data_IF_559679325004
#
_entry.id   IF_559679325004
#
_cell.length_a   1.000
_cell.length_b   1.000
_cell.length_c   1.000
_cell.angle_alpha   90.00
_cell.angle_beta   90.00
_cell.angle_gamma   90.00
#
_symmetry.space_group_name_H-M   'P 1'
#
loop_
_entity.id
_entity.type
_entity.pdbx_description
1 polymer ?
#
# COMPACT_ATOMS: atom_id res chain seq x y z
N UNK A 1 33.70 -10.68 13.86
CA UNK A 1 32.92 -9.26 15.03
C UNK A 1 31.90 -9.28 15.28
N UNK A 2 31.12 -10.47 15.88
CA UNK A 2 29.58 -10.09 16.05
C UNK A 2 29.26 -9.11 16.19
N UNK A 3 27.98 -8.97 15.39
CA UNK A 3 27.28 -7.47 15.22
C UNK A 3 26.22 -8.09 16.66
N UNK A 4 26.56 -6.70 17.36
CA UNK A 4 25.77 -7.19 18.83
C UNK A 4 24.09 -6.68 18.44
N UNK A 5 23.49 -7.46 19.01
CA UNK A 5 21.54 -8.01 19.03
C UNK A 5 21.37 -6.11 19.29
N UNK A 6 22.16 -5.09 19.67
CA UNK A 6 21.34 -4.00 19.58
C UNK A 6 21.16 -3.46 18.60
N UNK A 7 22.48 -3.55 17.26
CA UNK A 7 21.74 -2.87 15.81
C UNK A 7 20.62 -3.25 15.18
N UNK A 8 19.88 -4.85 15.57
CA UNK A 8 19.16 -5.51 15.22
C UNK A 8 17.63 -4.95 15.50
N UNK A 9 18.19 -4.64 17.03
CA UNK A 9 16.88 -4.00 17.61
C UNK A 9 16.60 -2.25 17.77
N UNK A 10 17.42 -1.85 16.91
CA UNK A 10 17.19 -0.48 16.81
C UNK A 10 16.30 0.10 15.50
N UNK A 11 15.66 -0.60 14.28
CA UNK A 11 15.36 -0.29 13.42
C UNK A 11 13.64 -1.08 13.09
N UNK A 12 13.27 -1.92 13.75
CA UNK A 12 12.16 -2.70 13.69
C UNK A 12 11.20 -2.46 15.15
N UNK A 13 11.82 -2.56 16.01
CA UNK A 13 10.64 -2.43 17.70
C UNK A 13 10.43 -1.30 18.26
N UNK A 14 9.68 -1.07 18.15
CA UNK A 14 8.60 0.05 19.14
C UNK A 14 8.53 -0.96 20.05
N UNK A 15 9.03 -1.35 21.37
CA UNK A 15 9.31 -1.97 22.36
C UNK A 15 7.75 -2.77 22.75
N UNK A 16 7.97 -4.05 22.42
CA UNK A 16 6.97 -4.99 22.73
C UNK A 16 7.11 -5.25 24.22
N UNK A 17 8.20 -4.85 24.78
CA UNK A 17 8.84 -5.32 26.08
C UNK A 17 7.34 -4.59 27.44
N UNK A 18 6.68 -5.26 27.95
CA UNK A 18 5.43 -4.61 28.90
C UNK A 18 5.99 -4.23 29.51
N UNK A 19 5.36 -2.75 29.29
CA UNK A 19 5.66 -1.70 30.44
C UNK A 19 4.25 -1.50 31.32
N UNK A 20 4.51 -1.41 32.59
CA UNK A 20 3.69 -1.38 33.44
C UNK A 20 2.20 -1.03 33.15
N UNK A 21 1.95 0.12 32.32
CA UNK A 21 0.76 0.67 32.13
C UNK A 21 0.90 1.06 30.59
N UNK A 22 0.06 1.01 29.59
CA UNK A 22 -0.38 1.29 28.28
C UNK A 22 0.55 2.63 27.80
N UNK A 23 1.22 2.71 26.69
CA UNK A 23 1.14 4.09 26.42
C UNK A 23 -0.07 4.93 25.70
N UNK A 24 -0.25 5.68 26.65
CA UNK A 24 -1.62 7.21 25.64
C UNK A 24 -0.93 7.06 24.43
N UNK A 25 -1.87 6.38 23.18
CA UNK A 25 -1.61 6.96 21.87
C UNK A 25 -2.73 7.31 21.38
N UNK A 26 -2.53 8.60 20.52
CA UNK A 26 -2.99 9.50 19.86
C UNK A 26 -3.34 9.30 18.25
N UNK A 27 -4.30 8.05 17.77
CA UNK A 27 -3.96 8.08 16.82
C UNK A 27 -4.80 8.86 15.66
N UNK A 28 -4.03 8.93 14.65
CA UNK A 28 -4.45 10.21 13.52
C UNK A 28 -4.69 9.94 12.21
N UNK A 29 -5.60 10.16 11.56
CA UNK A 29 -5.43 9.44 10.39
C UNK A 29 -6.14 8.13 9.76
N UNK A 30 -7.16 7.34 11.10
CA UNK A 30 -7.08 6.20 11.32
C UNK A 30 -8.60 5.76 10.69
N UNK A 31 -8.38 5.09 9.60
CA UNK A 31 -10.10 4.68 9.30
C UNK A 31 -10.96 3.91 10.60
N UNK A 32 -12.12 3.83 10.25
CA UNK A 32 -12.51 3.32 11.51
C UNK A 32 -12.23 1.62 11.49
N UNK A 33 -12.79 1.23 10.16
CA UNK A 33 -12.39 -0.37 9.97
C UNK A 33 -10.92 -0.86 10.42
N UNK A 34 -10.03 0.50 10.80
CA UNK A 34 -8.93 -0.33 10.74
C UNK A 34 -8.43 -0.29 12.33
N UNK A 35 -9.27 0.39 13.38
CA UNK A 35 -9.38 0.53 14.14
C UNK A 35 -9.24 -0.49 15.23
N UNK A 36 -10.24 -1.92 15.29
CA UNK A 36 -9.61 -2.73 15.87
C UNK A 36 -8.90 -3.41 15.60
N UNK A 37 -8.10 -4.03 14.28
CA UNK A 37 -6.72 -4.15 14.20
C UNK A 37 -5.97 -3.96 14.70
N UNK A 38 -5.68 -2.30 14.71
CA UNK A 38 -4.56 -1.77 15.45
C UNK A 38 -4.83 -1.92 16.87
N UNK A 39 -5.97 -2.22 17.61
CA UNK A 39 -5.58 -2.42 19.17
C UNK A 39 -5.14 -3.82 19.18
N UNK A 40 -5.44 -4.89 18.64
CA UNK A 40 -4.94 -6.34 18.62
C UNK A 40 -2.75 -6.20 18.29
N UNK A 41 -2.41 -5.11 17.14
CA UNK A 41 -1.77 -4.88 16.90
C UNK A 41 -0.56 -4.66 17.91
N UNK A 42 -1.05 -3.79 18.29
CA UNK A 42 -0.34 -3.04 19.23
C UNK A 42 -1.18 -2.90 21.08
N UNK A 43 -1.11 -3.96 21.58
CA UNK A 43 -1.43 -4.50 22.76
C UNK A 43 -0.60 -3.84 23.88
N UNK A 44 0.21 -3.02 23.48
CA UNK A 44 0.82 -2.27 24.69
C UNK A 44 0.17 -1.28 24.72
N UNK A 45 -0.51 -0.42 23.97
CA UNK A 45 -1.13 1.22 23.93
C UNK A 45 -2.62 1.60 23.87
N UNK A 46 -2.81 2.16 24.64
CA UNK A 46 -4.36 2.79 24.75
C UNK A 46 -4.87 4.14 23.64
N UNK A 47 -5.39 3.31 23.06
CA UNK A 47 -5.89 4.03 21.65
C UNK A 47 -6.65 5.28 21.48
N UNK A 48 -5.98 6.63 21.67
CA UNK A 48 -7.33 7.35 21.07
C UNK A 48 -7.66 8.00 20.07
N UNK A 49 -8.33 7.31 19.02
CA UNK A 49 -8.64 7.62 17.72
C UNK A 49 -9.24 8.61 17.54
N UNK A 50 -8.54 9.88 17.17
CA UNK A 50 -9.11 11.28 16.41
C UNK A 50 -9.84 11.05 15.00
N UNK A 51 -10.78 12.04 15.24
CA UNK A 51 -11.58 12.24 14.06
C UNK A 51 -10.96 12.18 12.81
N UNK A 52 -11.39 11.69 11.74
CA UNK A 52 -10.64 12.08 10.19
C UNK A 52 -10.40 13.25 10.05
N UNK A 53 -11.45 13.75 10.22
CA UNK A 53 -11.78 15.64 9.69
C UNK A 53 -11.75 16.63 10.69
N UNK A 54 -10.47 16.77 11.96
CA UNK A 54 -10.19 17.22 13.19
C UNK A 54 -10.71 18.85 12.91
N UNK A 55 -11.44 19.17 13.27
CA UNK A 55 -11.85 21.08 12.86
C UNK A 55 -10.56 21.92 13.92
N UNK A 56 -10.36 22.84 13.61
CA UNK A 56 -9.59 23.76 14.78
C UNK A 56 -10.14 23.85 16.29
N UNK A 57 -11.64 23.99 16.37
CA UNK A 57 -12.16 24.37 17.56
C UNK A 57 -12.14 23.32 18.03
N UNK A 58 -12.27 22.43 17.68
CA UNK A 58 -12.65 20.71 18.03
C UNK A 58 -11.56 20.37 18.95
N UNK A 59 -9.94 20.13 17.74
CA UNK A 59 -8.68 20.65 18.54
C UNK A 59 -8.61 21.16 19.86
N UNK A 60 -8.58 22.54 19.90
CA UNK A 60 -8.38 23.67 20.52
C UNK A 60 -9.49 23.12 22.00
N UNK A 61 -10.75 22.43 21.80
CA UNK A 61 -11.56 22.38 23.19
C UNK A 61 -11.40 21.12 23.96
N UNK A 62 -11.38 20.04 22.92
CA UNK A 62 -11.51 18.93 23.46
C UNK A 62 -10.29 18.03 23.47
N UNK A 63 -9.56 17.73 22.23
CA UNK A 63 -8.09 17.05 22.09
C UNK A 63 -7.02 17.09 22.55
N UNK A 64 -6.46 18.90 22.42
CA UNK A 64 -5.54 19.62 23.04
C UNK A 64 -5.66 19.37 24.68
N UNK A 65 -6.50 19.76 25.43
CA UNK A 65 -6.82 19.70 26.54
C UNK A 65 -6.35 17.95 26.85
N UNK A 66 -6.77 16.96 26.29
CA UNK A 66 -6.80 15.67 26.81
C UNK A 66 -5.66 15.30 26.38
N UNK A 67 -4.79 15.60 25.24
CA UNK A 67 -3.46 15.29 24.77
C UNK A 67 -2.40 15.59 25.91
N UNK A 68 -2.28 16.79 26.51
CA UNK A 68 -2.05 17.44 27.85
C UNK A 68 -2.37 16.60 28.91
N UNK A 69 -3.43 15.90 28.79
CA UNK A 69 -3.84 15.46 30.67
C UNK A 69 -2.80 14.26 30.70
N UNK A 70 -2.36 13.37 29.28
CA UNK A 70 -1.30 12.01 29.68
C UNK A 70 -0.26 12.46 29.95
N UNK A 71 0.33 11.45 30.70
CA UNK A 71 1.72 11.46 30.67
C UNK A 71 2.22 10.41 29.47
N UNK A 72 3.34 11.22 28.90
CA UNK A 72 4.11 11.22 28.07
C UNK A 72 3.49 10.26 26.84
N UNK A 73 2.27 11.11 26.36
CA UNK A 73 1.97 10.75 25.04
C UNK A 73 2.18 10.83 23.84
N UNK A 74 1.92 9.56 23.16
CA UNK A 74 2.91 9.63 21.64
C UNK A 74 1.55 9.85 20.53
N UNK A 75 1.52 10.77 19.11
CA UNK A 75 1.42 10.72 18.22
C UNK A 75 1.63 9.27 17.22
N UNK A 76 0.49 9.04 16.48
CA UNK A 76 0.59 7.48 15.67
C UNK A 76 -0.39 8.52 14.37
N UNK A 77 0.13 8.55 13.46
CA UNK A 77 -0.37 9.17 12.12
C UNK A 77 -0.19 7.77 10.72
N UNK A 78 -1.65 8.12 10.65
CA UNK A 78 -1.58 7.00 9.10
C UNK A 78 -1.08 8.12 7.97
N UNK A 79 -0.06 7.68 7.13
CA UNK A 79 0.27 9.20 5.83
C UNK A 79 1.54 10.03 6.54
N UNK A 80 2.11 10.77 5.24
CA UNK A 80 2.99 11.27 5.41
C UNK A 80 2.98 12.50 6.09
N UNK A 81 2.14 13.24 6.85
CA UNK A 81 2.13 14.44 7.73
C UNK A 81 0.99 13.70 8.77
N UNK A 82 1.40 14.88 9.58
CA UNK A 82 0.42 15.41 11.32
C UNK A 82 -0.46 16.62 10.54
N UNK A 83 -1.73 16.40 11.18
CA UNK A 83 -2.08 17.64 10.59
C UNK A 83 -1.73 19.47 11.30
N UNK A 84 -1.52 20.28 10.82
CA UNK A 84 -0.71 21.57 11.37
C UNK A 84 -1.14 22.01 12.91
N UNK A 85 -1.86 21.51 13.24
CA UNK A 85 -2.44 22.03 14.82
C UNK A 85 -1.29 20.84 15.98
N UNK A 86 -1.95 19.83 15.45
CA UNK A 86 -1.50 18.59 15.84
C UNK A 86 0.73 18.51 16.04
N UNK A 87 0.84 19.15 14.98
CA UNK A 87 2.41 18.93 14.34
C UNK A 87 2.99 20.21 15.07
N UNK A 88 1.95 21.11 15.03
CA UNK A 88 2.71 22.32 16.12
C UNK A 88 2.76 22.01 17.66
N UNK A 89 2.07 21.45 17.68
CA UNK A 89 1.87 20.88 19.51
C UNK A 89 2.66 19.61 19.84
N UNK A 90 2.48 18.86 18.74
CA UNK A 90 3.85 17.84 18.84
C UNK A 90 5.57 18.73 18.84
N UNK A 91 5.51 19.67 18.21
CA UNK A 91 7.18 20.11 18.35
C UNK A 91 6.89 21.24 19.63
N UNK A 92 5.99 21.59 19.90
CA UNK A 92 6.33 22.98 21.12
C UNK A 92 6.06 21.73 22.56
N UNK A 93 5.93 20.68 22.64
CA UNK A 93 5.82 19.68 23.43
C UNK A 93 6.82 18.27 23.81
N UNK A 94 7.55 18.09 22.40
CA UNK A 94 8.61 16.98 21.86
C UNK A 94 7.86 15.96 22.26
N UNK A 95 6.52 16.04 21.62
CA UNK A 95 5.48 14.30 21.65
C UNK A 95 6.00 13.71 20.57
N UNK A 96 6.33 12.60 20.60
CA UNK A 96 6.65 11.54 19.96
C UNK A 96 6.02 11.12 18.87
N UNK A 97 5.99 11.59 17.51
CA UNK A 97 5.46 11.34 16.30
C UNK A 97 5.61 10.01 15.85
N UNK A 98 5.00 8.93 15.30
CA UNK A 98 5.36 7.81 14.19
C UNK A 98 4.22 7.60 13.18
N UNK A 99 4.99 8.05 11.90
CA UNK A 99 3.96 7.62 10.55
C UNK A 99 3.88 6.64 10.45
N UNK A 100 2.67 6.24 10.16
CA UNK A 100 2.42 4.74 9.48
C UNK A 100 1.92 4.94 8.33
N UNK A 101 2.29 3.73 7.60
CA UNK A 101 1.91 3.20 5.99
C UNK A 101 1.67 1.71 6.14
N UNK A 102 1.27 1.60 4.67
CA UNK A 102 1.09 -0.12 4.53
C UNK A 102 2.73 -0.64 4.23
N UNK A 103 2.90 -1.32 4.53
CA UNK A 103 4.33 -1.80 4.16
C UNK A 103 4.33 -2.64 2.87
N UNK A 104 5.44 -3.25 2.39
CA UNK A 104 5.62 -3.33 1.19
C UNK A 104 5.00 -5.09 0.51
N UNK A 105 4.26 -5.57 1.35
CA UNK A 105 3.68 -7.10 1.31
C UNK A 105 2.04 -7.00 2.05
N UNK A 106 1.27 -6.37 1.52
CA UNK A 106 -0.11 -5.36 2.30
C UNK A 106 -0.95 -7.18 2.62
N UNK A 107 -1.38 -7.28 1.39
CA UNK A 107 -2.62 -8.65 1.26
C UNK A 107 -2.53 -9.55 0.21
N UNK A 108 -3.60 -10.66 0.47
CA UNK A 108 -3.54 -11.14 -0.85
C UNK A 108 -4.70 -10.52 -2.17
N UNK A 109 -5.41 -9.78 -1.13
CA UNK A 109 -6.50 -8.90 -2.16
C UNK A 109 -5.97 -7.75 -1.89
N UNK A 110 -6.64 -6.61 -3.27
CA UNK A 110 -6.26 -4.92 -2.76
C UNK A 110 -7.00 -4.47 -1.57
N UNK A 111 -6.22 -3.36 -2.13
CA UNK A 111 -7.04 -2.20 -0.85
C UNK A 111 -8.31 -1.80 -0.60
N UNK A 112 -8.82 -2.01 -1.71
CA UNK A 112 -10.59 -1.58 -1.84
C UNK A 112 -11.07 -2.63 -1.26
N UNK A 113 -10.88 -3.86 -0.73
CA UNK A 113 -11.18 -4.62 0.14
C UNK A 113 -11.71 -4.42 1.75
N UNK A 114 -10.57 -3.28 2.41
CA UNK A 114 -10.56 -2.76 3.82
C UNK A 114 -10.09 -4.17 4.39
N UNK A 115 -9.54 -5.35 4.00
CA UNK A 115 -8.54 -6.22 4.40
C UNK A 115 -7.70 -5.73 5.41
N UNK A 116 -7.46 -5.92 6.84
CA UNK A 116 -6.42 -5.79 7.27
C UNK A 116 -4.97 -5.56 7.18
N UNK A 117 -3.97 -5.02 7.19
CA UNK A 117 -2.93 -5.26 6.59
C UNK A 117 -2.03 -6.04 7.32
N UNK A 118 -1.37 -6.72 6.41
CA UNK A 118 -0.81 -7.56 7.14
C UNK A 118 0.60 -7.50 7.47
N UNK A 119 1.09 -5.99 7.10
CA UNK A 119 2.17 -5.44 7.05
C UNK A 119 2.13 -3.83 6.87
N UNK A 120 2.55 -3.06 8.19
CA UNK A 120 3.34 -1.94 8.39
C UNK A 120 4.25 -1.46 8.08
N UNK A 121 4.78 -0.18 7.37
CA UNK A 121 5.87 0.63 7.98
C UNK A 121 5.44 1.38 9.22
N UNK A 122 6.21 1.73 9.91
CA UNK A 122 6.64 2.51 11.19
C UNK A 122 7.49 3.19 10.95
N UNK A 123 7.81 4.70 10.86
CA UNK A 123 8.77 5.31 10.62
C UNK A 123 8.74 6.85 11.43
N UNK A 124 9.67 7.14 12.86
CA UNK A 124 9.87 8.13 13.78
C UNK A 124 10.17 9.75 12.76
N UNK A 125 10.70 9.02 10.95
CA UNK A 125 11.02 10.43 10.54
C UNK A 125 10.07 11.10 9.61
N UNK A 126 10.29 10.29 8.66
CA UNK A 126 8.94 10.18 7.34
C UNK A 126 8.91 8.94 6.73
N UNK A 127 7.78 9.01 6.00
CA UNK A 127 7.55 7.64 5.41
C UNK A 127 8.35 6.94 4.50
N UNK A 128 8.84 6.20 4.11
CA UNK A 128 9.56 5.73 3.27
C UNK A 128 9.29 6.21 1.47
N UNK A 129 8.09 6.73 0.94
CA UNK A 129 7.76 7.06 -0.02
C UNK A 129 8.06 9.26 -0.12
N UNK A 130 8.49 9.57 1.44
CA UNK A 130 8.60 11.12 1.34
C UNK A 130 10.53 11.33 0.91
N UNK A 131 10.53 11.51 -0.76
CA UNK A 131 12.04 11.82 -0.48
C UNK A 131 12.44 13.09 -0.60
N UNK A 132 11.42 14.11 0.37
CA UNK A 132 11.86 15.50 0.65
C UNK A 132 12.72 15.63 2.41
N UNK A 133 12.63 14.55 3.11
CA UNK A 133 12.91 14.75 4.17
C UNK A 133 13.81 12.78 4.33
N UNK A 134 14.75 12.99 5.20
CA UNK A 134 15.41 11.52 5.90
C UNK A 134 14.41 10.53 6.62
N UNK A 135 14.02 9.03 5.76
CA UNK A 135 13.25 8.36 6.58
C UNK A 135 14.12 7.77 7.75
N UNK A 136 13.90 6.65 8.37
CA UNK A 136 14.51 5.48 8.83
C UNK A 136 14.57 4.08 7.94
N UNK A 137 13.95 3.89 6.77
CA UNK A 137 14.35 3.32 5.79
C UNK A 137 15.33 3.78 5.00
N UNK A 138 15.83 5.21 4.77
CA UNK A 138 16.76 5.98 4.34
C UNK A 138 17.91 5.81 4.99
N UNK A 139 18.04 6.05 6.09
CA UNK A 139 19.10 5.65 7.24
C UNK A 139 19.45 3.75 7.34
N UNK A 140 18.49 3.18 6.86
CA UNK A 140 18.73 1.94 7.89
C UNK A 140 19.58 1.30 6.40
N UNK A 141 18.86 2.09 5.30
CA UNK A 141 19.89 1.28 4.73
C UNK A 141 21.19 1.90 4.01
N UNK A 142 21.22 2.84 4.64
CA UNK A 142 22.33 4.23 4.51
C UNK A 142 23.49 4.08 5.36
N UNK A 143 23.12 2.88 6.38
CA UNK A 143 24.41 2.65 7.51
C UNK A 143 24.59 1.39 8.13
N UNK A 144 23.68 0.40 8.00
CA UNK A 144 23.38 -1.07 8.61
C UNK A 144 24.92 -1.34 7.53
N UNK A 145 25.19 -2.31 8.42
CA UNK A 145 26.54 -3.20 7.81
C UNK A 145 26.23 -4.82 7.23
N UNK A 146 25.71 -4.88 6.15
CA UNK A 146 24.80 -5.71 5.01
C UNK A 146 25.77 -7.03 4.93
N UNK A 147 27.34 -6.45 4.85
CA UNK A 147 28.42 -7.44 4.30
C UNK A 147 28.79 -8.20 5.45
N UNK A 148 28.61 -8.01 6.91
CA UNK A 148 28.95 -8.36 8.46
C UNK A 148 27.93 -9.27 8.71
N UNK A 149 26.28 -9.39 7.95
CA UNK A 149 25.29 -10.18 8.39
C UNK A 149 24.79 -10.99 7.62
N UNK A 150 26.24 -12.34 7.26
CA UNK A 150 25.86 -13.09 5.75
C UNK A 150 24.25 -14.13 6.61
N UNK A 151 24.06 -14.35 8.04
CA UNK A 151 22.91 -14.67 8.01
C UNK A 151 21.38 -13.53 7.40
N UNK A 152 21.12 -12.83 7.58
CA UNK A 152 20.14 -11.92 7.19
C UNK A 152 20.49 -11.58 5.64
N UNK A 153 21.71 -12.11 4.57
CA UNK A 153 21.69 -11.74 3.28
C UNK A 153 21.32 -13.23 3.08
N UNK A 154 21.79 -14.06 3.75
CA UNK A 154 21.19 -15.64 2.98
C UNK A 154 19.47 -16.10 3.25
N UNK A 155 19.18 -15.28 4.59
CA UNK A 155 17.83 -15.06 4.48
C UNK A 155 16.57 -13.48 3.33
N UNK A 156 17.36 -12.91 2.93
CA UNK A 156 17.21 -12.51 2.18
C UNK A 156 17.13 -12.84 1.00
N UNK A 157 17.90 -13.50 0.72
CA UNK A 157 18.33 -14.26 -0.96
C UNK A 157 17.28 -15.41 -0.95
N UNK A 158 16.63 -16.33 0.23
CA UNK A 158 15.52 -17.51 0.01
C UNK A 158 13.96 -16.43 -0.04
N UNK A 159 13.94 -15.27 0.66
CA UNK A 159 12.76 -14.35 0.59
C UNK A 159 12.69 -13.65 -0.75
N UNK A 160 13.92 -13.32 -1.42
CA UNK A 160 13.85 -13.01 -3.01
C UNK A 160 13.03 -14.25 -3.76
N UNK A 161 13.59 -15.24 -3.80
CA UNK A 161 13.10 -16.38 -4.60
C UNK A 161 11.90 -16.97 -4.10
N UNK A 162 11.50 -16.75 -2.66
CA UNK A 162 10.07 -17.43 -2.20
C UNK A 162 9.10 -16.44 -2.48
N UNK A 163 9.23 -14.88 -2.52
CA UNK A 163 8.62 -14.15 -3.11
C UNK A 163 8.52 -13.87 -5.11
N UNK A 164 9.44 -14.54 -5.53
CA UNK A 164 9.24 -14.69 -7.20
C UNK A 164 8.86 -15.24 -7.66
N UNK A 165 9.11 -16.49 -7.13
CA UNK A 165 8.33 -18.07 -7.04
C UNK A 165 6.61 -18.50 -6.98
N UNK A 166 6.65 -17.30 -6.14
CA UNK A 166 4.96 -17.78 -5.63
C UNK A 166 4.38 -16.67 -6.62
N UNK A 167 4.88 -15.89 -7.42
CA UNK A 167 4.12 -14.75 -8.43
C UNK A 167 3.33 -13.76 -7.36
N UNK A 168 3.71 -13.51 -5.66
CA UNK A 168 2.78 -12.77 -5.43
C UNK A 168 3.43 -11.40 -5.36
N UNK A 169 2.74 -10.16 -5.56
CA UNK A 169 3.48 -8.82 -5.33
C UNK A 169 2.50 -7.70 -4.67
N UNK A 170 1.94 -6.52 -4.29
CA UNK A 170 1.58 -5.71 -3.15
C UNK A 170 -0.13 -5.92 -3.87
N UNK A 171 -0.36 -6.66 -5.05
CA UNK A 171 -1.64 -7.03 -5.14
C UNK A 171 -2.18 -7.87 -5.85
N UNK A 172 -2.75 -8.88 -5.17
CA UNK A 172 -2.61 -10.46 -6.10
C UNK A 172 -4.31 -10.65 -6.87
N UNK A 173 -4.11 -11.13 -7.66
CA UNK A 173 -5.36 -11.54 -8.73
C UNK A 173 -5.50 -12.66 -9.22
N UNK A 174 -6.61 -13.67 -9.40
CA UNK A 174 -6.91 -14.55 -10.30
C UNK A 174 -6.69 -14.35 -11.80
N UNK A 175 -6.65 -15.64 -11.87
CA UNK A 175 -6.08 -16.49 -13.64
C UNK A 175 -6.28 -16.01 -14.84
N UNK A 176 -5.12 -15.24 -15.13
CA UNK A 176 -5.36 -14.97 -16.07
C UNK A 176 -4.67 -14.54 -17.25
N UNK A 177 -4.76 -14.17 -18.52
CA UNK A 177 -3.78 -14.30 -20.08
C UNK A 177 -2.45 -14.51 -19.41
N UNK A 178 -1.94 -14.76 -20.43
CA UNK A 178 -0.02 -14.67 -20.48
C UNK A 178 0.32 -13.68 -21.26
N UNK A 179 1.97 -12.95 -20.77
CA UNK A 179 2.42 -11.99 -21.17
C UNK A 179 2.62 -11.88 -23.00
N UNK A 180 2.80 -13.42 -23.27
CA UNK A 180 2.79 -13.74 -24.48
C UNK A 180 1.28 -13.46 -25.37
N UNK A 181 0.53 -13.78 -24.83
CA UNK A 181 -1.11 -13.26 -25.06
C UNK A 181 -1.44 -11.92 -25.49
N UNK A 182 -1.01 -11.10 -24.70
CA UNK A 182 -0.96 -9.46 -24.53
C UNK A 182 0.11 -9.06 -25.32
N UNK A 183 1.54 -9.56 -24.97
CA UNK A 183 2.34 -8.68 -25.76
C UNK A 183 2.33 -8.98 -27.31
N UNK A 184 2.06 -10.18 -27.70
CA UNK A 184 2.47 -11.11 -28.80
C UNK A 184 3.30 -11.54 -28.17
N UNK A 185 4.40 -12.22 -30.18
CA UNK A 185 5.54 -12.27 -30.03
C UNK A 185 6.88 -11.67 -29.76
N UNK A 186 7.57 -12.00 -28.93
CA UNK A 186 9.09 -11.09 -28.81
C UNK A 186 10.03 -11.34 -29.33
N UNK A 187 9.92 -10.20 -30.39
CA UNK A 187 10.65 -9.72 -31.96
C UNK A 187 12.36 -9.02 -31.08
N UNK A 188 12.42 -8.10 -30.10
CA UNK A 188 12.72 -6.59 -29.95
C UNK A 188 12.93 -6.72 -28.42
N UNK A 189 13.42 -5.66 -27.64
CA UNK A 189 13.55 -5.73 -26.43
C UNK A 189 12.39 -4.69 -25.49
N UNK A 190 11.38 -5.27 -24.69
CA UNK A 190 10.55 -5.01 -24.35
C UNK A 190 10.60 -3.83 -22.80
N UNK A 191 9.89 -2.77 -22.92
CA UNK A 191 9.86 -1.90 -22.34
C UNK A 191 9.09 -1.52 -21.48
N UNK A 192 8.32 -1.71 -20.36
CA UNK A 192 7.36 -1.63 -19.42
C UNK A 192 7.06 -0.27 -18.82
N UNK A 193 6.21 0.75 -19.28
CA UNK A 193 5.77 1.61 -18.51
C UNK A 193 4.76 1.76 -17.48
N UNK A 194 5.14 1.87 -16.11
CA UNK A 194 4.09 1.45 -15.33
C UNK A 194 3.25 2.79 -14.81
N UNK A 195 2.02 2.69 -15.19
CA UNK A 195 0.96 3.87 -15.06
C UNK A 195 1.05 3.78 -13.71
N UNK A 196 0.86 5.03 -12.40
CA UNK A 196 0.43 5.49 -11.06
C UNK A 196 -0.73 6.22 -11.23
N UNK A 197 -1.63 6.34 -10.60
CA UNK A 197 -2.18 7.78 -9.80
C UNK A 197 -1.91 8.86 -9.24
N UNK A 198 -1.83 10.00 -10.70
CA UNK A 198 -0.70 11.07 -10.70
C UNK A 198 -0.70 12.09 -9.13
N UNK A 199 -2.20 11.97 -8.39
CA UNK A 199 -2.68 12.40 -7.55
C UNK A 199 -2.06 12.06 -5.72
N UNK A 200 -1.47 10.28 -5.86
CA UNK A 200 -1.21 9.34 -5.31
C UNK A 200 0.11 10.14 -4.00
N UNK A 201 0.36 10.25 -2.84
CA UNK A 201 1.11 10.64 -1.95
C UNK A 201 2.71 9.86 -2.60
N UNK A 202 2.61 8.54 -3.14
CA UNK A 202 4.22 8.64 -3.39
C UNK A 202 4.47 9.25 -4.44
N UNK A 203 3.72 9.70 -5.12
CA UNK A 203 4.09 10.58 -6.42
C UNK A 203 4.45 12.20 -5.91
N UNK A 204 3.30 12.84 -5.41
CA UNK A 204 3.35 13.84 -4.60
C UNK A 204 4.74 14.15 -3.91
N UNK A 205 5.23 13.49 -2.94
CA UNK A 205 6.24 13.45 -1.90
C UNK A 205 7.37 12.51 -2.49
N UNK A 206 7.29 12.07 -3.79
CA UNK A 206 8.76 11.15 -3.91
C UNK A 206 9.00 12.26 -5.51
N UNK A 207 8.24 12.90 -6.31
CA UNK A 207 8.77 13.30 -7.26
C UNK A 207 8.75 14.93 -7.68
N UNK A 208 9.55 15.34 -7.30
CA UNK A 208 9.67 16.90 -6.62
C UNK A 208 9.55 17.21 -8.57
N UNK A 209 10.00 17.34 -9.24
CA UNK A 209 9.58 17.62 -11.16
C UNK A 209 8.07 17.40 -11.12
N UNK A 210 7.79 17.90 -11.98
CA UNK A 210 5.66 17.82 -12.53
C UNK A 210 6.01 16.44 -13.30
N UNK A 211 5.79 14.63 -13.24
CA UNK A 211 5.90 14.19 -14.18
C UNK A 211 4.12 13.09 -14.17
N UNK A 212 3.88 13.52 -15.33
CA UNK A 212 2.85 12.75 -15.85
C UNK A 212 3.36 11.05 -16.21
N UNK A 213 2.20 10.29 -16.13
CA UNK A 213 1.89 8.85 -16.66
C UNK A 213 2.31 8.92 -18.35
N UNK A 214 2.13 10.39 -19.27
CA UNK A 214 2.14 10.70 -20.40
C UNK A 214 3.53 10.92 -20.46
N UNK A 215 4.02 11.73 -19.52
CA UNK A 215 5.38 12.20 -19.70
C UNK A 215 6.46 11.20 -19.36
N UNK A 216 6.34 10.28 -18.92
CA UNK A 216 7.09 9.11 -18.47
C UNK A 216 6.82 8.00 -19.53
N UNK A 217 5.80 7.67 -20.39
CA UNK A 217 5.85 7.31 -22.00
C UNK A 217 6.56 7.84 -22.85
N UNK A 218 6.87 9.52 -23.16
CA UNK A 218 7.44 10.06 -23.83
C UNK A 218 8.79 10.04 -23.57
N UNK A 219 9.28 9.73 -22.35
CA UNK A 219 10.64 9.41 -22.01
C UNK A 219 11.03 7.86 -22.10
N UNK A 220 10.19 7.09 -22.05
CA UNK A 220 10.59 5.57 -22.61
C UNK A 220 10.80 5.96 -24.13
N UNK A 221 9.82 6.48 -24.62
CA UNK A 221 10.15 6.07 -26.21
C UNK A 221 10.99 6.83 -26.84
N UNK A 222 11.29 8.03 -26.14
CA UNK A 222 12.58 8.81 -26.70
C UNK A 222 13.95 8.06 -26.49
N UNK A 223 13.91 7.23 -25.27
CA UNK A 223 15.51 6.67 -24.77
C UNK A 223 15.27 5.10 -25.47
N UNK A 224 14.42 4.72 -25.82
CA UNK A 224 14.20 3.22 -26.25
C UNK A 224 13.68 3.21 -27.50
N UNK A 225 14.68 4.28 -28.72
CA UNK A 225 13.44 3.93 -29.90
C UNK A 225 13.39 2.38 -30.53
N UNK A 226 13.84 1.57 -30.85
CA UNK A 226 14.30 0.56 -31.17
C UNK A 226 12.74 -0.52 -30.05
N UNK A 227 12.79 -0.24 -28.65
CA UNK A 227 12.09 -1.47 -28.27
C UNK A 227 10.68 -0.84 -28.65
N UNK A 228 9.60 -2.57 -28.23
CA UNK A 228 8.36 -2.58 -27.85
C UNK A 228 8.11 -1.60 -26.38
N UNK A 229 7.58 -0.34 -26.63
CA UNK A 229 7.03 0.40 -25.45
C UNK A 229 5.88 -0.66 -25.13
N UNK A 230 5.08 -0.87 -24.23
CA UNK A 230 4.22 -1.55 -23.17
C UNK A 230 3.64 -0.32 -22.09
N UNK A 231 3.01 0.39 -22.53
CA UNK A 231 2.18 1.00 -21.52
C UNK A 231 1.32 0.39 -20.89
N UNK A 232 1.34 0.24 -19.20
CA UNK A 232 0.09 -0.40 -18.48
C UNK A 232 -0.52 0.78 -17.15
N UNK A 233 -1.39 0.93 -17.89
CA UNK A 233 -1.99 2.49 -16.85
C UNK A 233 -2.36 1.82 -15.85
N UNK A 234 -2.99 2.49 -15.00
CA UNK A 234 -3.57 2.35 -13.94
C UNK A 234 -4.56 1.51 -13.65
N UNK A 235 -5.17 0.90 -13.17
CA UNK A 235 -6.50 0.52 -13.08
C UNK A 235 -8.30 1.88 -12.75
N UNK A 236 -7.46 2.64 -11.56
CA UNK A 236 -8.04 3.77 -11.27
C UNK A 236 -8.10 5.02 -12.49
N UNK A 237 -7.04 4.90 -13.37
CA UNK A 237 -7.12 5.82 -14.05
C UNK A 237 -7.99 5.50 -15.17
N UNK A 238 -8.20 3.89 -15.52
CA UNK A 238 -8.79 3.70 -16.83
C UNK A 238 -10.39 3.38 -15.96
N UNK A 239 -10.56 3.66 -15.08
CA UNK A 239 -11.90 3.42 -14.27
C UNK A 239 -12.88 5.00 -14.39
N UNK A 240 -11.69 5.82 -14.86
CA UNK A 240 -12.31 7.58 -14.32
C UNK A 240 -12.77 7.63 -13.47
N UNK A 241 -12.23 7.15 -12.33
CA UNK A 241 -12.81 7.24 -10.33
C UNK A 241 -12.07 8.57 -10.14
N UNK A 242 -10.96 8.98 -10.66
CA UNK A 242 -10.55 10.25 -10.09
C UNK A 242 -9.81 10.95 -11.38
N UNK A 243 -10.35 12.70 -11.36
CA UNK A 243 -9.58 13.50 -12.76
C UNK A 243 -8.46 13.08 -13.20
N UNK A 244 -8.63 12.88 -14.49
CA UNK A 244 -7.40 12.30 -15.33
C UNK A 244 -6.47 13.69 -15.90
N UNK A 245 -5.48 13.71 -15.05
CA UNK A 245 -4.28 14.37 -15.24
C UNK A 245 -3.49 14.02 -16.69
N UNK A 246 -3.81 12.76 -17.02
CA UNK A 246 -2.83 12.54 -18.32
C UNK A 246 -4.35 11.74 -19.33
N UNK A 247 -4.13 11.67 -20.50
CA UNK A 247 -5.10 10.60 -21.17
C UNK A 247 -3.74 9.48 -21.85
N UNK A 248 -4.18 8.57 -21.77
CA UNK A 248 -3.23 7.30 -22.46
C UNK A 248 -3.60 7.41 -24.03
N UNK A 249 -4.59 7.57 -24.54
CA UNK A 249 -4.84 8.19 -26.10
C UNK A 249 -4.08 9.05 -26.49
N UNK A 250 -3.57 9.91 -26.04
CA UNK A 250 -2.49 10.61 -26.56
C UNK A 250 -1.30 10.28 -26.42
N UNK A 251 -0.50 8.93 -26.15
CA UNK A 251 0.67 8.39 -26.30
C UNK A 251 0.35 7.34 -26.89
N UNK A 252 -1.05 6.47 -27.44
CA UNK A 252 -1.33 5.45 -27.80
C UNK A 252 -0.30 5.10 -29.23
N UNK A 253 0.05 6.18 -30.02
CA UNK A 253 0.91 6.00 -30.93
C UNK A 253 2.37 5.83 -30.82
N UNK A 254 2.45 5.70 -29.60
CA UNK A 254 4.16 5.50 -29.24
C UNK A 254 4.17 3.94 -28.14
N UNK A 255 3.26 3.60 -27.74
CA UNK A 255 2.90 2.49 -27.28
C UNK A 255 1.90 1.63 -27.54
N UNK A 256 2.23 0.28 -27.07
CA UNK A 256 1.07 -0.48 -27.10
C UNK A 256 0.37 -0.60 -25.61
N UNK A 257 -1.24 0.03 -25.84
CA UNK A 257 -1.66 -0.22 -24.45
C UNK A 257 -2.33 -1.54 -23.61
N UNK A 258 -1.46 -1.70 -22.33
CA UNK A 258 -1.84 -3.36 -21.74
C UNK A 258 -3.29 -2.81 -20.78
N UNK A 259 -4.40 -3.00 -21.36
CA UNK A 259 -5.70 -2.41 -20.75
C UNK A 259 -5.73 -3.72 -20.29
N UNK A 260 -5.57 -4.82 -20.07
CA UNK A 260 -5.94 -6.12 -19.87
C UNK A 260 -5.63 -5.99 -18.40
N UNK A 261 -6.49 -7.05 -18.03
CA UNK A 261 -5.79 -7.41 -16.62
C UNK A 261 -4.88 -7.91 -16.46
N UNK A 262 -3.59 -8.29 -16.39
CA UNK A 262 -2.98 -8.72 -16.22
C UNK A 262 -1.74 -8.23 -15.11
N UNK A 263 -1.73 -9.56 -14.06
CA UNK A 263 -0.56 -9.41 -12.63
C UNK A 263 0.70 -8.91 -12.96
N UNK A 264 0.94 -8.23 -12.10
CA UNK A 264 2.28 -7.46 -11.90
C UNK A 264 3.63 -8.49 -12.64
N UNK A 265 3.73 -9.71 -11.36
CA UNK A 265 4.78 -10.60 -12.11
C UNK A 265 4.44 -11.47 -13.33
N UNK A 266 3.72 -11.60 -13.97
CA UNK A 266 3.44 -11.83 -15.53
C UNK A 266 3.33 -10.85 -16.17
N UNK A 267 3.37 -10.01 -15.96
CA UNK A 267 3.27 -8.38 -16.77
C UNK A 267 4.91 -8.16 -16.89
N UNK A 268 6.08 -8.38 -16.01
CA UNK A 268 6.97 -8.07 -15.96
C UNK A 268 7.99 -9.47 -16.63
N UNK A 269 7.17 -10.46 -16.70
CA UNK A 269 8.00 -11.92 -17.48
C UNK A 269 8.63 -11.55 -18.51
N UNK A 270 8.00 -11.10 -19.35
CA UNK A 270 9.14 -10.78 -21.04
C UNK A 270 9.72 -9.20 -21.01
N UNK A 271 9.64 -8.33 -20.60
CA UNK A 271 10.27 -7.26 -19.94
C UNK A 271 11.61 -6.62 -19.60
N UNK A 272 12.01 -6.37 -20.73
CA UNK A 272 13.73 -6.17 -20.24
C UNK A 272 14.18 -4.58 -19.20
N UNK A 273 13.18 -4.02 -19.36
CA UNK A 273 13.33 -2.62 -18.99
C UNK A 273 11.91 -2.35 -18.33
N UNK A 274 12.11 -1.15 -16.95
CA UNK A 274 11.26 -1.21 -16.27
C UNK A 274 11.04 0.64 -16.41
N UNK A 275 10.38 1.61 -16.58
CA UNK A 275 10.28 2.98 -16.89
C UNK A 275 8.98 3.04 -15.69
N UNK A 276 9.47 3.81 -14.64
CA UNK A 276 8.41 4.31 -13.34
C UNK A 276 8.61 5.52 -12.74
N UNK A 277 7.31 6.30 -12.25
CA UNK A 277 7.54 7.52 -11.41
C UNK A 277 8.28 7.40 -10.49
N UNK A 278 7.41 6.55 -9.56
CA UNK A 278 7.32 6.32 -7.77
C UNK A 278 7.16 4.63 -7.52
N UNK A 279 6.65 4.10 -8.52
CA UNK A 279 5.71 2.47 -8.08
C UNK A 279 6.89 1.62 -7.46
N UNK A 280 5.86 1.16 -6.48
CA UNK A 280 6.71 -0.21 -6.01
C UNK A 280 6.93 -1.12 -7.02
N UNK A 281 6.29 -1.01 -8.01
CA UNK A 281 6.58 -1.99 -9.23
C UNK A 281 8.11 -2.03 -9.96
N UNK A 282 8.51 -1.08 -9.81
CA UNK A 282 10.09 -0.58 -9.83
C UNK A 282 10.92 -1.49 -9.15
N UNK A 283 10.07 -1.72 -7.74
CA UNK A 283 11.17 -2.56 -7.07
C UNK A 283 10.79 -3.92 -7.24
N UNK A 284 9.70 -4.06 -7.23
CA UNK A 284 9.27 -5.73 -7.72
C UNK A 284 10.25 -6.31 -9.13
N UNK A 285 10.68 -5.06 -10.06
CA UNK A 285 11.10 -5.52 -11.39
C UNK A 285 13.18 -4.96 -11.02
N UNK A 286 13.26 -4.62 -9.89
CA UNK A 286 14.59 -4.78 -9.45
C UNK A 286 14.85 -5.91 -8.84
N UNK A 287 14.28 -6.06 -8.06
CA UNK A 287 14.01 -8.04 -7.33
C UNK A 287 13.76 -9.27 -7.96
N UNK A 288 13.46 -9.42 -9.54
CA UNK A 288 13.89 -10.06 -11.07
C UNK A 288 14.60 -9.40 -11.57
N UNK A 289 15.32 -8.85 -11.17
CA UNK A 289 16.84 -8.13 -11.89
C UNK A 289 16.65 -8.00 -13.43
N UNK A 290 15.29 -6.96 -13.31
CA UNK A 290 15.40 -6.28 -14.54
C UNK A 290 15.73 -4.65 -14.30
N UNK A 291 16.30 -4.21 -15.76
CA UNK A 291 16.91 -2.70 -15.58
C UNK A 291 15.26 -1.67 -15.26
N UNK A 292 15.91 -0.91 -14.31
CA UNK A 292 14.99 -0.20 -13.84
C UNK A 292 15.42 1.22 -13.82
N UNK A 293 14.81 2.58 -15.06
CA UNK A 293 14.65 3.89 -15.17
C UNK A 293 13.69 4.17 -13.81
N UNK A 294 13.97 5.44 -12.93
CA UNK A 294 12.75 6.25 -11.87
C UNK A 294 12.78 7.42 -12.62
N UNK A 295 12.07 7.94 -12.72
CA UNK A 295 11.46 9.50 -12.69
C UNK A 295 11.75 10.17 -12.06
N UNK A 296 10.56 9.87 -10.56
CA UNK A 296 11.02 10.14 -9.37
C UNK A 296 11.89 9.40 -8.74
N UNK A 297 12.15 9.46 -6.83
CA UNK A 297 12.82 9.11 -6.74
C UNK A 297 11.75 8.65 -5.11
N UNK A 298 11.73 6.98 -5.62
CA UNK A 298 11.47 6.10 -4.70
C UNK A 298 12.13 5.67 -3.74
N UNK A 299 11.68 5.08 -2.53
CA UNK A 299 12.75 4.44 -1.78
C UNK A 299 13.69 3.63 -2.07
N UNK A 300 13.45 2.98 -3.43
CA UNK A 300 14.75 2.11 -3.82
C UNK A 300 15.75 2.67 -5.30
N UNK A 301 15.50 4.41 -5.22
CA UNK A 301 16.03 4.69 -6.15
C UNK A 301 17.67 5.30 -5.19
N UNK A 302 18.87 5.78 -5.76
CA UNK A 302 20.13 6.15 -5.29
C UNK A 302 20.85 5.16 -4.34
N UNK A 303 20.53 4.10 -5.02
CA UNK A 303 21.44 2.94 -4.27
C UNK A 303 22.56 2.46 -5.18
N UNK A 304 22.48 2.71 -6.26
CA UNK A 304 22.91 2.07 -7.86
C UNK A 304 22.27 0.75 -8.45
N UNK A 305 21.34 0.76 -8.27
CA UNK A 305 20.39 -0.51 -8.60
C UNK A 305 19.19 0.04 -9.89
N UNK A 306 19.02 1.43 -9.92
CA UNK A 306 18.29 1.98 -11.28
C UNK A 306 19.13 3.16 -12.12
N UNK A 307 18.47 3.53 -12.75
CA UNK A 307 18.92 5.03 -13.58
C UNK A 307 18.13 5.61 -13.18
N UNK A 308 18.65 6.71 -12.42
CA UNK A 308 17.88 7.91 -11.72
C UNK A 308 17.66 9.63 -12.41
N UNK A 309 16.37 9.86 -12.73
CA UNK A 309 16.66 11.15 -13.41
C UNK A 309 16.00 11.95 -12.10
N UNK A 310 15.95 11.77 -11.10
CA UNK A 310 15.61 12.85 -9.98
C UNK A 310 16.54 12.08 -9.11
N UNK A 311 17.92 12.70 -8.68
CA UNK A 311 18.89 12.23 -7.70
C UNK A 311 18.57 12.73 -6.54
N UNK A 312 19.01 11.67 -5.69
CA UNK A 312 18.87 12.10 -4.40
C UNK A 312 20.41 11.88 -3.86
N UNK A 313 20.87 13.60 -2.93
CA UNK A 313 21.99 13.53 -2.75
C UNK A 313 22.36 12.74 -1.30
N UNK A 314 21.64 12.45 -0.64
CA UNK A 314 21.24 11.59 0.62
C UNK A 314 21.94 10.65 -0.12
N UNK A 315 21.38 9.45 -0.93
CA UNK A 315 21.57 8.29 -0.97
C UNK A 315 23.18 8.16 -1.65
N UNK A 316 24.36 8.09 -1.06
CA UNK A 316 25.72 7.67 -1.77
C UNK A 316 26.42 6.45 -1.93
N UNK A 317 25.93 5.59 -1.18
CA UNK A 317 26.25 3.76 -1.06
C UNK A 317 25.25 3.08 -2.16
N UNK A 318 26.48 2.24 -2.98
CA UNK A 318 25.75 1.05 -3.42
C UNK A 318 25.33 -0.68 -2.89
N UNK A 319 24.08 -0.45 -3.12
CA UNK A 319 23.50 -1.72 -2.64
C UNK A 319 23.26 -3.00 -3.50
N UNK A 320 23.21 -4.41 -2.93
CA UNK A 320 23.05 -5.49 -3.41
C UNK A 320 21.55 -5.60 -3.73
N UNK A 321 20.98 -6.24 -4.47
CA UNK A 321 19.51 -6.67 -4.53
C UNK A 321 18.98 -7.20 -3.12
N UNK A 322 19.47 -8.18 -2.41
CA UNK A 322 19.62 -8.67 -1.30
C UNK A 322 19.43 -7.79 -0.01
N UNK A 323 20.69 -6.62 -0.01
CA UNK A 323 20.82 -5.77 0.71
C UNK A 323 19.65 -4.78 1.05
N UNK A 324 19.16 -4.35 -0.32
CA UNK A 324 17.80 -3.78 -0.38
C UNK A 324 16.32 -4.17 -0.07
N UNK A 325 16.63 -5.91 -0.52
CA UNK A 325 15.57 -6.34 0.17
C UNK A 325 15.27 -6.84 1.55
N UNK A 326 16.10 -6.78 2.30
CA UNK A 326 16.48 -7.00 3.73
C UNK A 326 16.08 -6.20 4.36
N UNK A 327 16.47 -5.04 4.07
CA UNK A 327 15.99 -3.60 4.89
C UNK A 327 14.90 -3.61 4.80
N UNK A 328 14.55 -3.75 3.22
CA UNK A 328 12.59 -3.01 2.87
C UNK A 328 11.85 -4.42 3.21
N UNK A 329 11.89 -5.98 3.59
CA UNK A 329 10.63 -6.20 3.24
C UNK A 329 11.46 -7.48 4.70
N UNK A 330 12.38 -7.31 5.15
CA UNK A 330 13.18 -7.88 6.76
C UNK A 330 13.13 -6.96 7.68
N UNK A 331 13.20 -5.96 7.70
CA UNK A 331 13.78 -4.77 9.29
C UNK A 331 13.22 -3.53 9.16
N UNK A 332 12.94 -3.62 8.11
CA UNK A 332 12.06 -1.95 8.67
C UNK A 332 10.14 -2.12 8.59
N UNK A 333 9.85 -2.89 7.87
CA UNK A 333 8.25 -2.86 7.98
C UNK A 333 7.86 -4.47 9.46
N UNK A 334 6.82 -3.81 10.08
CA UNK A 334 6.33 -4.91 10.90
C UNK A 334 5.19 -6.12 10.32
N UNK A 335 5.15 -7.27 10.59
CA UNK A 335 3.67 -8.10 9.75
C UNK A 335 3.47 -8.51 11.09
N UNK A 336 2.06 -8.64 10.84
CA UNK A 336 1.28 -9.42 11.92
C UNK A 336 0.32 -10.04 11.35
N UNK A 337 -0.65 -11.29 11.72
CA UNK A 337 -1.22 -11.87 12.05
C UNK A 337 -2.55 -11.21 12.07
N UNK A 338 -3.78 -10.98 11.00
CA UNK A 338 -4.38 -10.22 11.30
C UNK A 338 -5.91 -10.68 12.08
N UNK A 339 -5.82 -12.04 12.51
CA UNK A 339 -6.95 -12.56 13.28
C UNK A 339 -6.41 -12.77 14.67
N UNK A 340 -5.18 -13.06 14.86
CA UNK A 340 -4.96 -13.30 15.96
C UNK A 340 -4.08 -11.92 17.06
N UNK A 341 -3.40 -11.13 16.11
CA UNK A 341 -2.90 -9.75 16.22
C UNK A 341 -1.45 -9.70 16.24
N UNK A 342 -0.61 -11.12 16.65
CA UNK A 342 0.61 -11.35 17.01
C UNK A 342 1.65 -11.30 16.16
N UNK A 343 2.89 -10.69 16.35
CA UNK A 343 3.69 -10.70 15.29
C UNK A 343 4.04 -11.85 14.18
N UNK A 344 4.34 -11.28 13.37
CA UNK A 344 4.75 -12.54 12.37
C UNK A 344 6.00 -12.11 11.68
N UNK A 345 6.43 -12.89 10.63
CA UNK A 345 7.61 -12.67 9.80
C UNK A 345 7.66 -12.40 8.17
N UNK A 346 8.30 -12.30 7.64
CA UNK A 346 8.01 -12.09 6.05
C UNK A 346 7.47 -13.18 5.58
N UNK A 347 8.20 -14.23 6.33
CA UNK A 347 8.21 -15.69 5.72
C UNK A 347 6.64 -16.48 5.83
N UNK A 348 6.62 -16.08 7.01
CA UNK A 348 5.07 -16.60 7.19
C UNK A 348 3.31 -15.72 6.68
N UNK A 349 3.95 -14.39 6.46
CA UNK A 349 3.09 -13.72 5.81
C UNK A 349 2.98 -13.84 4.44
N UNK A 350 4.05 -14.34 4.12
CA UNK A 350 4.34 -14.83 2.12
C UNK A 350 3.47 -16.32 2.02
N UNK A 351 3.63 -17.08 3.12
CA UNK A 351 2.65 -18.12 3.69
C UNK A 351 1.09 -18.28 3.44
N UNK A 352 1.42 -17.46 4.26
CA UNK A 352 -0.39 -17.23 4.84
C UNK A 352 -1.01 -16.68 3.58
N UNK A 353 -0.32 -15.52 2.88
CA UNK A 353 -1.05 -15.01 1.16
C UNK A 353 -0.98 -16.08 0.68
N UNK A 354 -0.26 -16.55 0.23
CA UNK A 354 -0.25 -17.77 -0.74
C UNK A 354 -1.24 -19.31 -0.48
N UNK A 355 -1.44 -19.08 0.37
CA UNK A 355 -2.40 -20.18 0.69
C UNK A 355 -4.27 -19.54 1.09
N UNK A 356 -3.98 -18.23 0.87
CA UNK A 356 -5.57 -17.34 0.37
C UNK A 356 -5.34 -17.59 -0.63
N UNK A 357 -4.55 -17.35 -2.07
CA UNK A 357 -4.66 -17.60 -3.24
C UNK A 357 -4.77 -18.83 -3.83
N UNK A 358 -3.75 -20.15 -3.19
CA UNK A 358 -4.30 -21.62 -3.80
C UNK A 358 -5.96 -21.58 -3.15
N UNK A 359 -6.48 -21.52 -1.64
CA UNK A 359 -7.80 -21.67 -1.75
C UNK A 359 -8.67 -21.39 -2.88
N UNK A 360 -9.26 -22.11 -3.52
CA UNK A 360 -10.58 -22.12 -4.82
C UNK A 360 -11.37 -20.68 -4.38
N UNK A 361 -11.44 -19.73 -5.39
CA UNK A 361 -12.39 -18.56 -5.21
C UNK A 361 -13.46 -19.35 -5.25
N UNK A 362 -14.04 -20.00 -3.84
CA UNK A 362 -14.75 -20.85 -3.71
C UNK A 362 -15.69 -20.47 -2.68
N UNK A 363 -15.96 -19.43 -2.07
CA UNK A 363 -17.23 -19.17 -1.55
C UNK A 363 -17.35 -17.49 -1.81
N UNK A 364 -18.29 -17.24 -2.39
CA UNK A 364 -19.06 -15.92 -2.51
C UNK A 364 -19.51 -15.93 -0.95
N UNK A 365 -19.02 -14.87 -0.37
CA UNK A 365 -19.53 -14.62 1.13
C UNK A 365 -21.42 -15.09 0.49
N UNK A 366 -21.89 -16.29 1.39
CA UNK A 366 -23.20 -16.53 1.00
C UNK A 366 -23.92 -15.51 1.02
N UNK A 367 -24.78 -15.45 -0.31
CA UNK A 367 -25.73 -14.09 -0.33
C UNK A 367 -26.86 -14.30 0.87
N UNK A 368 -27.22 -13.66 1.28
CA UNK A 368 -28.22 -13.60 2.51
C UNK A 368 -29.49 -14.52 2.31
N UNK A 369 -29.41 -15.50 2.53
CA UNK A 369 -30.44 -16.09 2.31
C UNK A 369 -31.72 -15.52 2.21
N UNK A 370 -32.97 -15.58 1.59
CA UNK A 370 -33.95 -15.00 1.23
C UNK A 370 -35.00 -15.45 3.11
N UNK A 371 -34.90 -14.72 3.25
CA UNK A 371 -36.57 -14.80 4.18
C UNK A 371 -36.94 -13.69 4.56
N UNK A 372 -38.25 -14.32 5.09
CA UNK A 372 -39.29 -13.18 4.65
C UNK A 372 -39.71 -12.04 5.84
N UNK A 373 -38.42 -12.06 6.94
CA UNK A 373 -38.66 -11.40 8.06
C UNK A 373 -36.70 -11.36 8.33
N UNK A 374 -36.68 -10.12 8.67
CA UNK A 374 -35.08 -9.94 9.63
C UNK A 374 -34.42 -8.85 8.88
N UNK A 375 -33.29 -8.21 9.14
CA UNK A 375 -32.40 -7.27 8.66
C UNK A 375 -32.66 -6.58 7.46
N UNK A 376 -33.21 -7.41 6.20
CA UNK A 376 -34.07 -7.59 4.38
C UNK A 376 -36.17 -6.86 5.06
N UNK A 377 -35.82 -6.59 6.49
CA UNK A 377 -37.54 -6.72 6.44
C UNK A 377 -38.67 -7.26 6.27
N UNK A 378 -39.43 -6.59 6.52
CA UNK A 378 -40.97 -7.87 6.00
C UNK A 378 -41.55 -8.26 4.86
N UNK A 379 -41.51 -9.15 4.77
CA UNK A 379 -42.09 -10.19 3.45
C UNK A 379 -40.53 -10.30 2.60
N UNK A 380 -39.36 -9.83 3.01
CA UNK A 380 -38.44 -10.08 1.99
C UNK A 380 -37.97 -9.74 0.97
N UNK A 381 -38.38 -8.75 0.67
CA UNK A 381 -38.12 -8.07 -0.93
C UNK A 381 -37.19 -7.15 -0.81
N UNK A 382 -36.83 -6.79 0.03
CA UNK A 382 -35.37 -6.14 -0.19
C UNK A 382 -34.31 -7.15 -0.64
N UNK A 383 -34.37 -8.26 -0.41
CA UNK A 383 -33.48 -9.37 -1.15
C UNK A 383 -33.50 -9.31 -3.04
N UNK A 384 -34.41 -8.19 -3.21
CA UNK A 384 -34.56 -7.92 -4.37
C UNK A 384 -33.74 -6.47 -5.55
N UNK A 385 -33.39 -6.18 -4.00
CA UNK A 385 -32.73 -4.88 -4.06
C UNK A 385 -31.05 -4.49 -4.93
N UNK A 386 -30.63 -5.95 -4.61
CA UNK A 386 -29.26 -6.30 -5.11
C UNK A 386 -29.06 -6.09 -6.83
N UNK A 387 -30.28 -6.04 -7.20
CA UNK A 387 -30.48 -6.38 -8.69
C UNK A 387 -30.60 -5.37 -9.52
N UNK A 388 -31.06 -4.01 -8.45
CA UNK A 388 -31.67 -3.19 -9.47
C UNK A 388 -30.50 -1.72 -9.28
N UNK A 389 -30.16 -1.99 -7.76
CA UNK A 389 -28.72 -0.94 -7.15
C UNK A 389 -27.40 -1.40 -7.89
N UNK A 390 -27.12 -3.12 -8.33
CA UNK A 390 -25.87 -3.40 -8.28
C UNK A 390 -25.40 -2.28 -10.06
N UNK A 391 -26.38 -2.09 -10.73
CA UNK A 391 -26.08 -1.32 -12.11
C UNK A 391 -25.19 0.23 -11.56
N UNK A 392 -26.48 0.47 -10.50
CA UNK A 392 -25.66 2.27 -10.26
C UNK A 392 -24.40 1.77 -9.40
N UNK A 393 -24.55 0.97 -8.54
CA UNK A 393 -22.78 0.89 -8.18
C UNK A 393 -21.82 0.64 -8.69
N UNK A 394 -22.09 -0.43 -9.69
CA UNK A 394 -20.99 -0.02 -10.85
C UNK A 394 -20.68 1.11 -11.79
N UNK A 395 -21.58 1.62 -12.07
CA UNK A 395 -21.22 3.19 -12.51
C UNK A 395 -20.21 3.84 -11.79
N UNK A 396 -20.78 4.12 -10.43
CA UNK A 396 -20.09 4.81 -9.27
C UNK A 396 -19.11 4.61 -8.52
N UNK A 397 -18.32 3.39 -8.62
CA UNK A 397 -17.76 2.67 -8.10
C UNK A 397 -17.16 1.18 -8.65
N UNK A 398 -16.49 0.04 -8.47
CA UNK A 398 -15.50 -0.90 -9.39
C UNK A 398 -16.40 -2.17 -9.17
N UNK A 399 -15.90 -2.89 -10.13
CA UNK A 399 -17.07 -4.23 -10.45
C UNK A 399 -16.62 -5.21 -9.05
N UNK A 400 -16.28 -4.66 -8.30
CA UNK A 400 -15.83 -5.25 -6.46
C UNK A 400 -16.57 -4.87 -5.94
N UNK A 401 -17.01 -3.49 -5.54
CA UNK A 401 -18.22 -2.86 -4.87
C UNK A 401 -19.38 -3.45 -5.07
N UNK A 402 -19.77 -4.09 -6.69
CA UNK A 402 -20.38 -4.67 -6.70
C UNK A 402 -20.40 -6.44 -6.40
N UNK A 403 -19.66 -6.87 -5.69
CA UNK A 403 -19.67 -8.12 -5.31
C UNK A 403 -19.67 -8.05 -3.83
N UNK A 404 -19.50 -6.84 -3.20
CA UNK A 404 -18.65 -6.31 -1.31
C UNK A 404 -20.57 -6.17 -1.08
N UNK A 405 -21.19 -5.44 -2.55
CA UNK A 405 -22.49 -5.15 -1.97
C UNK A 405 -23.16 -5.82 -1.99
N UNK A 406 -23.38 -7.09 -3.07
CA UNK A 406 -23.70 -8.33 -3.36
C UNK A 406 -23.93 -9.58 -2.30
N UNK A 407 -22.71 -9.35 -1.54
CA UNK A 407 -22.24 -10.36 -0.68
C UNK A 407 -22.80 -10.01 0.78
N UNK A 408 -22.99 -8.53 0.90
CA UNK A 408 -23.43 -7.80 2.35
C UNK A 408 -24.13 -6.65 2.08
N UNK A 409 -25.12 -6.36 1.42
CA UNK A 409 -25.96 -4.91 1.39
C UNK A 409 -26.05 -4.07 2.40
N UNK A 410 -25.93 -4.58 3.52
CA UNK A 410 -26.13 -3.68 4.59
C UNK A 410 -24.96 -3.37 5.17
N UNK A 411 -23.96 -4.16 5.66
CA UNK A 411 -23.11 -3.81 5.42
C UNK A 411 -22.04 -3.18 5.00
N UNK A 412 -22.33 -3.35 3.02
CA UNK A 412 -21.77 -2.94 2.48
C UNK A 412 -21.88 -1.25 2.25
N UNK A 413 -23.47 -0.73 2.94
CA UNK A 413 -23.77 0.73 2.81
C UNK A 413 -23.08 1.24 4.00
N UNK A 414 -23.34 0.05 5.21
CA UNK A 414 -22.84 1.04 6.36
C UNK A 414 -21.80 1.34 7.18
N UNK A 415 -20.99 0.95 6.08
CA UNK A 415 -18.89 0.54 5.87
C UNK A 415 -18.50 1.97 4.87
N UNK A 416 -19.79 2.92 3.86
CA UNK A 416 -19.11 3.54 3.35
C UNK A 416 -18.49 4.72 3.90
N UNK A 417 -17.87 5.66 3.44
CA UNK A 417 -16.95 6.37 4.30
C UNK A 417 -17.61 8.15 4.24
N UNK A 418 -18.66 7.99 2.97
CA UNK A 418 -19.85 9.08 2.55
C UNK A 418 -20.62 9.00 3.52
N UNK A 419 -20.96 9.95 3.83
CA UNK A 419 -22.34 9.99 5.17
C UNK A 419 -23.63 10.20 4.35
N UNK A 420 -23.63 10.53 3.05
CA UNK A 420 -25.06 10.42 2.22
C UNK A 420 -25.33 9.05 2.01
N UNK A 421 -24.45 8.37 1.42
CA UNK A 421 -24.08 6.75 0.98
C UNK A 421 -24.85 6.19 1.82
N UNK A 422 -24.06 6.21 3.33
CA UNK A 422 -24.68 5.81 4.82
C UNK A 422 -26.56 5.68 5.16
N UNK A 423 -26.27 7.38 4.70
CA UNK A 423 -27.66 7.59 5.17
C UNK A 423 -28.97 6.78 4.01
N UNK A 424 -28.31 7.13 2.61
CA UNK A 424 -28.91 6.18 1.60
C UNK A 424 -29.19 4.48 2.55
N UNK A 425 -27.89 3.94 2.77
CA UNK A 425 -28.02 2.76 2.97
C UNK A 425 -28.85 2.51 4.31
N UNK A 426 -29.45 3.58 5.08
CA UNK A 426 -30.52 3.38 6.43
C UNK A 426 -31.69 3.39 5.70
N UNK A 427 -32.47 3.69 4.67
CA UNK A 427 -32.92 3.86 3.93
C UNK A 427 -33.40 2.70 3.30
N UNK A 428 -32.91 2.29 2.71
CA UNK A 428 -32.91 1.18 1.65
C UNK A 428 -32.56 -0.21 2.85
N UNK A 429 -32.00 -0.07 3.46
CA UNK A 429 -31.97 -1.70 4.52
C UNK A 429 -32.15 -0.71 6.13
N UNK A 430 -33.50 -0.52 6.80
CA UNK A 430 -33.65 -0.32 7.66
C UNK A 430 -33.00 -0.90 9.41
N UNK A 431 -33.88 -2.21 8.88
CA UNK A 431 -33.58 -3.30 9.55
C UNK A 431 -32.56 -3.76 9.86
N UNK A 432 -30.99 -3.47 9.05
CA UNK A 432 -29.57 -3.77 9.68
C UNK A 432 -28.82 -3.07 9.92
#
# INVERSE_FOLDING_TARGET
>A
MTLTQRQREGFAIISSAPTPEPVPTFAVQIAEWKREPFGRYFPDRHFHFLPMNLGEREFERVWKPRILAEQDPEFLAWGPDLPQPLDALAKARNIPVTFIEDGFLRSARPSASRTPPLSLALDSKAIYFDCRHPSQLEELLGTYDFEADAELMTRARAGITLLTESGISKYNGGRQRTAEEVYGEKTRKRVLVVGQVEDDASVRYGCLSHMTNNDLVLLAASEQPDAQILYKPHPDVLSRVRPARSDPAEVARLCTLVTESLPLAEALRTVDHVYTITSLAGFEAIIRGIEVTTAGCPFYSGWGLTDDRQPNPRRGRRLSIEALFAGAYLLYPCYFDPETGEQSSFEETVATIRTQLEEPQGLARPRPAWRAWGPYGLFGWRHLLPAFVTPVIRKMGSDRDVEDFRADPIRFFRSLSDRKFRIIGRILYPFG
#
